data_IF_335721018082
#
_entry.id   IF_335721018082
#
_cell.length_a   1.000
_cell.length_b   1.000
_cell.length_c   1.000
_cell.angle_alpha   90.00
_cell.angle_beta   90.00
_cell.angle_gamma   90.00
#
_symmetry.space_group_name_H-M   'P 1'
#
loop_
_entity.id
_entity.type
_entity.pdbx_description
1 polymer ?
#
# COMPACT_ATOMS: atom_id res chain seq x y z
N UNK A 1 6.91 39.68 31.36
CA UNK A 1 6.67 38.37 31.81
C UNK A 1 6.45 37.37 31.42
N UNK A 2 7.65 36.34 31.43
CA UNK A 2 7.89 35.36 30.05
C UNK A 2 7.87 34.17 30.90
N UNK A 3 5.49 33.51 30.88
CA UNK A 3 6.08 32.45 31.48
C UNK A 3 6.24 31.02 30.82
N UNK A 4 7.06 30.29 31.50
CA UNK A 4 7.75 29.37 30.73
C UNK A 4 6.64 28.31 31.13
N UNK A 5 5.99 27.79 30.52
CA UNK A 5 4.77 26.67 30.13
C UNK A 5 5.54 25.53 30.25
N UNK A 6 6.00 24.87 31.33
CA UNK A 6 6.23 23.08 30.96
C UNK A 6 5.12 22.40 30.60
N UNK A 7 5.45 22.19 29.09
CA UNK A 7 4.31 20.94 28.77
C UNK A 7 4.80 19.41 29.54
N UNK A 8 3.56 19.57 30.37
CA UNK A 8 3.64 18.20 30.96
C UNK A 8 3.64 16.81 29.73
N UNK A 9 4.63 16.05 29.82
CA UNK A 9 4.32 15.04 29.01
C UNK A 9 3.30 14.32 29.51
N UNK A 10 2.31 13.88 29.29
CA UNK A 10 1.45 13.24 29.29
C UNK A 10 1.88 11.85 29.57
N UNK A 11 1.44 10.45 30.04
CA UNK A 11 1.77 9.61 30.10
C UNK A 11 0.95 8.73 28.81
N UNK A 12 1.83 7.95 28.11
CA UNK A 12 0.72 7.24 27.68
C UNK A 12 -0.10 6.05 28.00
N UNK A 13 -1.47 6.56 27.44
CA UNK A 13 -2.50 5.33 27.50
C UNK A 13 -2.25 3.82 26.83
N UNK A 14 -3.17 2.55 27.53
CA UNK A 14 -2.79 1.63 27.31
C UNK A 14 -3.19 1.34 25.73
N UNK A 15 -4.15 1.97 25.44
CA UNK A 15 -4.77 1.92 23.80
C UNK A 15 -4.08 2.69 23.24
N UNK A 16 -2.98 3.52 23.43
CA UNK A 16 -1.77 4.89 22.99
C UNK A 16 -1.00 3.34 21.83
N UNK A 17 -0.93 3.32 20.57
CA UNK A 17 -0.12 2.43 20.02
C UNK A 17 0.93 3.57 20.17
N UNK A 18 2.37 2.67 20.68
CA UNK A 18 3.26 3.41 20.42
C UNK A 18 3.65 3.85 19.27
N UNK A 19 4.10 5.23 18.87
CA UNK A 19 4.95 5.84 17.57
C UNK A 19 6.29 4.81 17.27
N UNK A 20 5.77 4.30 16.03
CA UNK A 20 7.03 3.15 15.67
C UNK A 20 7.59 3.80 14.68
N UNK A 21 8.51 4.95 14.75
CA UNK A 21 9.24 5.78 13.82
C UNK A 21 10.43 4.62 13.47
N UNK A 22 10.62 4.26 12.60
CA UNK A 22 11.95 3.27 11.73
C UNK A 22 12.71 3.69 12.17
N UNK A 23 13.88 3.00 12.96
CA UNK A 23 15.34 2.84 13.84
C UNK A 23 15.87 4.02 13.10
N UNK A 24 16.06 3.63 11.51
CA UNK A 24 16.69 4.82 10.98
C UNK A 24 16.25 5.23 9.93
N UNK A 25 16.67 6.69 9.75
CA UNK A 25 15.81 6.92 7.55
C UNK A 25 16.39 6.18 6.69
N UNK A 26 15.46 6.46 6.10
CA UNK A 26 16.48 5.45 4.62
C UNK A 26 17.16 6.30 3.88
N UNK A 27 18.49 5.44 3.71
CA UNK A 27 19.68 6.03 2.56
C UNK A 27 18.61 6.07 1.05
N UNK A 28 19.20 7.13 0.22
CA UNK A 28 19.32 7.54 -1.17
C UNK A 28 18.71 6.15 -1.92
N UNK A 29 19.93 5.13 -1.59
CA UNK A 29 19.75 4.00 -2.69
C UNK A 29 18.16 2.74 -1.71
N UNK A 30 18.32 2.82 -0.75
CA UNK A 30 17.15 1.82 -0.42
C UNK A 30 16.12 2.83 -0.74
N UNK A 31 15.30 3.82 -0.40
CA UNK A 31 14.28 4.56 -1.01
C UNK A 31 14.08 4.52 -2.80
N UNK A 32 15.06 4.22 -3.42
CA UNK A 32 15.30 4.16 -5.35
C UNK A 32 14.89 2.22 -5.00
N UNK A 33 15.53 1.38 -4.59
CA UNK A 33 15.58 0.22 -4.54
C UNK A 33 13.30 0.06 -4.09
N UNK A 34 13.21 0.61 -2.51
CA UNK A 34 12.48 0.31 -2.46
C UNK A 34 11.02 1.24 -3.38
N UNK A 35 11.20 2.22 -4.41
CA UNK A 35 10.50 2.47 -5.24
C UNK A 35 10.28 1.80 -6.20
N UNK A 36 11.22 1.10 -6.35
CA UNK A 36 11.29 0.22 -7.88
C UNK A 36 10.62 -1.06 -7.58
N UNK A 37 10.69 -1.70 -5.99
CA UNK A 37 9.44 -2.81 -5.61
C UNK A 37 8.38 -2.54 -5.87
N UNK A 38 7.81 -1.18 -5.50
CA UNK A 38 6.61 -0.80 -5.61
C UNK A 38 5.76 -0.54 -7.30
N UNK A 39 6.59 -0.38 -7.76
CA UNK A 39 6.37 -0.12 -9.30
C UNK A 39 6.05 -1.44 -10.27
N UNK A 40 7.39 -2.66 -9.57
CA UNK A 40 7.06 -3.95 -10.21
C UNK A 40 6.16 -4.61 -9.61
N UNK A 41 5.70 -4.30 -8.08
CA UNK A 41 4.41 -5.18 -7.74
C UNK A 41 3.25 -4.47 -8.49
N UNK A 42 2.70 -3.22 -8.56
CA UNK A 42 1.94 -2.30 -9.41
C UNK A 42 1.69 -2.95 -10.71
N UNK A 43 2.76 -3.36 -11.70
CA UNK A 43 2.95 -3.91 -12.71
C UNK A 43 2.17 -5.09 -12.73
N UNK A 44 2.91 -6.04 -12.20
CA UNK A 44 2.27 -7.04 -11.50
C UNK A 44 0.68 -7.65 -11.12
N UNK A 45 0.19 -6.49 -10.52
CA UNK A 45 -1.51 -6.27 -10.42
C UNK A 45 -1.85 -5.67 -11.42
N UNK A 46 -1.52 -4.99 -12.23
CA UNK A 46 -1.71 -4.93 -13.39
C UNK A 46 -2.30 -5.95 -14.66
N UNK A 47 -0.89 -6.85 -14.38
CA UNK A 47 -0.82 -8.10 -15.55
C UNK A 47 -1.81 -8.94 -15.56
N UNK A 48 -1.90 -8.82 -13.94
CA UNK A 48 -3.28 -10.02 -13.43
C UNK A 48 -4.59 -9.85 -13.46
N UNK A 49 -4.36 -8.31 -13.43
CA UNK A 49 -6.11 -7.67 -13.72
C UNK A 49 -6.42 -7.67 -15.24
N UNK A 50 -5.34 -7.74 -15.95
CA UNK A 50 -5.68 -7.89 -17.68
C UNK A 50 -6.20 -8.75 -17.78
N UNK A 51 -5.18 -10.13 -17.69
CA UNK A 51 -5.77 -11.76 -17.79
C UNK A 51 -6.59 -11.54 -17.51
N UNK A 52 -7.61 -11.48 -16.40
CA UNK A 52 -8.61 -11.31 -15.76
C UNK A 52 -9.56 -11.05 -16.45
N UNK A 53 -9.52 -9.90 -17.08
CA UNK A 53 -10.67 -9.61 -17.79
C UNK A 53 -10.20 -10.18 -19.46
N UNK A 54 -9.64 -10.45 -19.73
CA UNK A 54 -9.50 -10.84 -21.13
C UNK A 54 -10.16 -12.58 -20.72
N UNK A 55 -9.70 -13.41 -19.91
CA UNK A 55 -10.46 -14.57 -19.48
C UNK A 55 -11.81 -14.84 -19.54
N UNK A 56 -12.35 -13.28 -18.85
CA UNK A 56 -14.17 -12.92 -18.58
C UNK A 56 -14.75 -12.83 -19.94
N UNK A 57 -13.95 -12.31 -20.74
CA UNK A 57 -14.67 -11.85 -22.24
C UNK A 57 -14.44 -13.33 -23.15
N UNK A 58 -13.85 -13.95 -23.01
CA UNK A 58 -13.59 -15.29 -23.65
C UNK A 58 -14.64 -16.43 -22.96
N UNK A 59 -15.34 -16.08 -21.31
CA UNK A 59 -15.80 -16.99 -20.79
C UNK A 59 -17.69 -16.46 -21.67
N UNK A 60 -17.74 -15.22 -21.86
CA UNK A 60 -19.13 -14.76 -21.94
C UNK A 60 -19.40 -14.90 -23.59
N UNK A 61 -18.50 -15.46 -24.11
CA UNK A 61 -18.81 -15.36 -26.05
C UNK A 61 -18.92 -17.11 -26.01
N UNK A 62 -18.57 -18.25 -25.54
CA UNK A 62 -19.00 -19.30 -25.09
C UNK A 62 -20.48 -19.40 -24.47
N UNK A 63 -21.12 -17.94 -23.96
CA UNK A 63 -22.27 -18.53 -23.11
C UNK A 63 -23.11 -18.12 -24.10
N UNK A 64 -23.12 -17.76 -25.36
CA UNK A 64 -23.92 -17.10 -26.29
C UNK A 64 -24.29 -17.35 -27.49
N UNK A 65 -23.45 -19.13 -27.39
CA UNK A 65 -23.86 -19.59 -29.09
C UNK A 65 -24.54 -21.10 -28.44
N UNK A 66 -26.02 -21.27 -28.16
CA UNK A 66 -26.17 -22.22 -28.35
C UNK A 66 -28.07 -21.75 -27.81
N UNK A 67 -28.61 -21.23 -28.82
CA UNK A 67 -29.88 -21.19 -29.50
C UNK A 67 -30.49 -21.98 -30.58
N UNK A 68 -30.85 -22.61 -30.30
CA UNK A 68 -31.76 -23.76 -31.73
C UNK A 68 -31.20 -23.90 -32.94
#
# INVERSE_FOLDING_TARGET
MASKTKKARKSPRPEDTPDIAPSRPLTSEEAEEDYRKQLAMLAQQEKEHCQAQEGRVSANEKAGKHED
#
